data_IF_154692207003
#
_entry.id   IF_154692207003
#
_cell.length_a   1.000
_cell.length_b   1.000
_cell.length_c   1.000
_cell.angle_alpha   90.00
_cell.angle_beta   90.00
_cell.angle_gamma   90.00
#
_symmetry.space_group_name_H-M   'P 1'
#
loop_
_entity.id
_entity.type
_entity.pdbx_description
1 polymer ?
#
# COMPACT_ATOMS: atom_id res chain seq x y z
N UNK A 1 -12.54 7.32 -22.00
CA UNK A 1 -11.54 6.39 -21.20
C UNK A 1 -12.08 6.65 -19.98
N UNK A 2 -12.43 5.37 -18.82
CA UNK A 2 -12.45 5.06 -17.55
C UNK A 2 -11.37 5.91 -17.17
N UNK A 3 -11.42 7.24 -16.26
CA UNK A 3 -10.00 7.29 -15.44
C UNK A 3 -9.78 6.05 -14.53
N UNK A 4 -8.18 5.94 -14.61
CA UNK A 4 -7.85 4.61 -13.38
C UNK A 4 -7.78 5.09 -12.49
N UNK A 5 -9.15 5.64 -11.54
CA UNK A 5 -9.33 6.05 -10.41
C UNK A 5 -8.55 5.16 -9.20
N UNK A 6 -7.82 4.81 -9.12
CA UNK A 6 -7.11 3.66 -8.31
C UNK A 6 -5.99 3.48 -7.98
N UNK A 7 -5.71 3.16 -6.91
CA UNK A 7 -4.69 3.18 -6.33
C UNK A 7 -4.05 1.62 -5.97
N UNK A 8 -3.08 1.49 -6.67
CA UNK A 8 -2.60 -0.43 -6.77
C UNK A 8 -1.38 -0.44 -6.31
N UNK A 9 -1.64 -1.40 -5.30
CA UNK A 9 -0.56 -1.65 -4.04
C UNK A 9 -0.37 -3.07 -4.61
N UNK A 10 1.32 -3.26 -4.97
CA UNK A 10 2.30 -4.48 -5.47
C UNK A 10 3.18 -4.98 -4.38
N UNK A 11 3.16 -6.54 -4.14
CA UNK A 11 3.48 -7.25 -3.36
C UNK A 11 4.58 -8.17 -4.27
N UNK A 12 5.74 -7.91 -4.42
CA UNK A 12 6.91 -8.89 -5.03
C UNK A 12 6.98 -10.19 -3.92
N UNK A 13 7.30 -11.02 -4.66
CA UNK A 13 7.28 -12.89 -4.18
C UNK A 13 8.85 -13.14 -5.35
N UNK A 14 9.06 -14.63 -4.81
CA UNK A 14 10.18 -15.15 -5.14
C UNK A 14 11.03 -14.40 -5.22
N UNK A 15 12.60 -15.36 -6.09
CA UNK A 15 13.75 -14.72 -5.84
C UNK A 15 13.74 -14.02 -7.63
N UNK A 16 14.76 -12.90 -7.52
CA UNK A 16 15.13 -12.51 -8.45
C UNK A 16 14.86 -12.70 -10.16
N UNK A 17 15.27 -13.77 -10.48
CA UNK A 17 14.88 -14.48 -11.41
C UNK A 17 13.93 -14.69 -11.89
N UNK A 18 12.80 -15.34 -11.18
CA UNK A 18 11.55 -15.11 -11.35
C UNK A 18 10.84 -14.43 -10.35
N UNK A 19 10.60 -13.35 -10.23
CA UNK A 19 10.00 -12.35 -9.97
C UNK A 19 8.01 -12.47 -9.81
N UNK A 20 7.20 -12.78 -8.90
CA UNK A 20 5.84 -12.65 -9.30
C UNK A 20 5.14 -11.30 -8.68
N UNK A 21 4.38 -11.05 -9.11
CA UNK A 21 3.65 -9.61 -8.07
C UNK A 21 2.36 -10.00 -7.84
N UNK A 22 1.76 -10.48 -6.86
CA UNK A 22 0.57 -9.75 -6.53
C UNK A 22 -0.21 -8.40 -6.31
N UNK A 23 -1.69 -8.13 -6.69
CA UNK A 23 -1.65 -6.74 -7.02
C UNK A 23 -3.10 -6.60 -6.25
N UNK A 24 -3.35 -5.65 -5.37
CA UNK A 24 -4.79 -5.25 -5.21
C UNK A 24 -5.02 -3.62 -5.59
N UNK A 25 -6.04 -3.15 -5.92
CA UNK A 25 -6.48 -1.99 -6.58
C UNK A 25 -7.57 -2.01 -5.54
N UNK A 26 -7.55 -0.37 -5.00
CA UNK A 26 -8.32 -0.15 -4.08
C UNK A 26 -8.76 1.89 -5.12
N UNK A 27 -10.02 1.56 -4.99
CA UNK A 27 -10.77 3.03 -5.72
C UNK A 27 -10.15 4.10 -4.89
N UNK A 28 -9.76 5.28 -5.72
CA UNK A 28 -9.03 6.50 -4.92
C UNK A 28 -9.87 7.40 -4.18
N UNK A 29 -11.31 7.34 -4.68
CA UNK A 29 -12.04 8.12 -3.49
C UNK A 29 -12.40 7.30 -2.04
N UNK A 30 -11.73 6.09 -1.57
CA UNK A 30 -11.37 5.69 -0.57
C UNK A 30 -10.37 6.06 0.17
N UNK A 31 -9.56 6.71 -0.56
CA UNK A 31 -8.21 6.28 -0.44
C UNK A 31 -7.58 7.82 0.03
N UNK A 32 -6.96 8.17 1.79
CA UNK A 32 -6.71 9.42 1.73
C UNK A 32 -4.56 9.00 2.18
N UNK A 33 -3.88 9.99 2.06
CA UNK A 33 -2.58 10.07 1.94
C UNK A 33 -2.46 11.29 2.58
N UNK A 34 -1.34 10.60 3.75
CA UNK A 34 -0.59 12.27 4.11
C UNK A 34 0.83 11.68 5.02
N UNK A 35 1.68 12.42 4.85
CA UNK A 35 2.55 12.04 5.79
C UNK A 35 3.09 12.84 7.31
N UNK A 36 3.72 11.90 7.94
CA UNK A 36 3.97 12.37 9.52
C UNK A 36 5.11 11.43 10.20
N UNK A 37 5.38 11.86 10.84
CA UNK A 37 7.04 11.48 11.66
C UNK A 37 7.97 10.73 10.67
N UNK A 38 7.43 11.29 9.36
CA UNK A 38 8.74 10.63 8.34
C UNK A 38 8.49 9.89 7.79
N UNK A 39 7.20 8.98 7.83
CA UNK A 39 6.29 8.08 7.63
C UNK A 39 4.93 8.69 6.57
N UNK A 40 4.59 8.29 5.63
CA UNK A 40 3.21 8.19 4.74
C UNK A 40 1.89 7.06 5.80
N UNK A 41 1.42 7.99 5.95
CA UNK A 41 0.03 6.94 6.37
C UNK A 41 -0.95 7.25 5.13
N UNK A 42 -1.48 5.79 4.70
CA UNK A 42 -2.25 5.82 3.53
C UNK A 42 -3.70 5.30 4.17
N UNK A 43 -4.97 5.73 4.22
CA UNK A 43 -5.70 5.22 4.86
C UNK A 43 -6.87 5.16 3.61
N UNK A 44 -7.49 4.02 4.17
CA UNK A 44 -8.30 3.46 3.04
C UNK A 44 -9.92 3.26 3.83
N UNK A 45 -10.52 3.58 3.25
CA UNK A 45 -12.24 3.19 3.41
C UNK A 45 -12.75 2.66 2.33
N UNK A 46 -13.60 1.11 2.54
CA UNK A 46 -13.67 0.05 1.43
C UNK A 46 -15.16 -0.37 1.89
N UNK A 47 -16.38 -0.80 1.07
CA UNK A 47 -17.41 -1.67 1.26
C UNK A 47 -16.83 -1.85 2.24
N UNK A 48 -17.48 -2.97 3.66
CA UNK A 48 -17.85 -3.65 3.94
C UNK A 48 -17.21 -4.90 3.53
N UNK A 49 -17.39 -5.83 2.32
CA UNK A 49 -17.44 -6.91 1.92
C UNK A 49 -15.67 -7.41 0.92
N UNK A 50 -15.24 -5.76 0.52
CA UNK A 50 -13.94 -6.16 0.23
C UNK A 50 -12.84 -5.99 1.18
N UNK A 51 -13.35 -5.78 2.71
CA UNK A 51 -12.21 -5.32 3.89
C UNK A 51 -11.62 -6.47 3.82
N UNK A 52 -12.14 -7.82 4.09
CA UNK A 52 -11.28 -9.06 4.19
C UNK A 52 -10.36 -8.90 3.36
N UNK A 53 -10.71 -8.61 1.98
CA UNK A 53 -9.40 -9.07 1.00
C UNK A 53 -8.14 -8.15 1.15
N UNK A 54 -8.36 -6.94 1.91
CA UNK A 54 -7.81 -5.76 1.92
C UNK A 54 -6.83 -6.30 2.95
N UNK A 55 -7.22 -6.98 4.16
CA UNK A 55 -6.40 -6.73 5.16
C UNK A 55 -5.75 -8.20 5.04
N UNK A 56 -6.43 -9.53 4.12
CA UNK A 56 -5.71 -10.43 4.16
C UNK A 56 -3.98 -10.13 3.34
N UNK A 57 -4.51 -8.65 1.73
CA UNK A 57 -3.64 -8.72 1.36
C UNK A 57 -2.23 -8.12 2.24
N UNK A 58 -2.40 -7.30 3.23
CA UNK A 58 -1.53 -6.21 4.20
C UNK A 58 -0.76 -7.28 5.13
N UNK A 59 -1.62 -8.25 5.34
CA UNK A 59 -1.67 -9.36 6.50
C UNK A 59 -0.19 -10.37 5.94
N UNK A 60 0.29 -10.43 4.66
CA UNK A 60 0.85 -11.06 3.65
C UNK A 60 2.44 -10.10 4.37
N UNK A 61 2.55 -8.99 4.39
CA UNK A 61 3.69 -8.38 4.21
C UNK A 61 4.29 -8.37 5.61
N UNK A 62 5.97 -8.35 5.69
CA UNK A 62 6.11 -8.13 7.10
C UNK A 62 6.85 -7.16 7.05
N UNK A 63 7.41 -6.66 8.84
CA UNK A 63 7.57 -5.33 9.28
C UNK A 63 8.75 -5.44 8.40
N UNK A 64 9.04 -4.43 7.43
CA UNK A 64 10.26 -3.78 6.75
C UNK A 64 10.23 -4.12 5.06
N UNK A 65 9.32 -5.17 4.92
CA UNK A 65 9.20 -5.62 3.78
C UNK A 65 8.87 -4.58 2.60
N UNK A 66 9.79 -4.48 1.33
CA UNK A 66 9.39 -3.30 0.33
C UNK A 66 7.85 -3.47 0.06
N UNK A 67 7.28 -2.80 -0.37
CA UNK A 67 5.77 -2.14 -1.07
C UNK A 67 6.07 -1.41 -2.27
N UNK A 68 5.54 -1.41 -3.15
CA UNK A 68 5.14 -0.47 -4.16
C UNK A 68 3.76 -0.18 -4.35
N UNK A 69 3.43 0.83 -4.50
CA UNK A 69 2.20 1.61 -5.05
C UNK A 69 2.15 3.07 -5.82
N UNK A 70 0.97 2.46 -6.60
CA UNK A 70 0.91 3.40 -7.66
C UNK A 70 -0.45 4.17 -7.89
N UNK A 71 -0.36 5.52 -7.34
CA UNK A 71 -1.75 6.31 -7.69
C UNK A 71 -1.96 6.26 -8.84
N UNK A 72 -3.26 6.02 -9.60
CA UNK A 72 -3.58 6.44 -10.75
C UNK A 72 -2.61 6.71 -12.10
N UNK A 73 -1.60 5.68 -12.07
CA UNK A 73 -0.66 5.55 -13.19
C UNK A 73 0.35 7.02 -13.31
N UNK A 74 1.01 7.27 -11.96
CA UNK A 74 1.93 8.76 -11.95
C UNK A 74 3.33 7.97 -11.77
N UNK A 75 2.89 6.25 -11.90
CA UNK A 75 4.41 5.55 -11.49
C UNK A 75 4.48 4.93 -10.01
N UNK A 76 5.70 3.68 -9.94
CA UNK A 76 5.78 3.43 -8.86
C UNK A 76 6.82 3.79 -7.93
N UNK A 77 5.67 4.04 -6.78
CA UNK A 77 6.36 4.59 -5.16
C UNK A 77 6.55 3.01 -4.55
N UNK A 78 8.62 3.16 -4.43
CA UNK A 78 8.88 2.54 -3.50
C UNK A 78 8.91 2.75 -1.95
N UNK A 79 8.52 1.60 -1.21
CA UNK A 79 7.99 2.30 0.13
C UNK A 79 8.87 1.04 1.36
N UNK A 80 9.36 1.07 2.22
CA UNK A 80 9.41 0.08 3.42
C UNK A 80 8.14 -0.33 4.43
N UNK A 81 7.10 -1.46 4.35
CA UNK A 81 6.11 -1.62 4.95
C UNK A 81 6.07 -1.35 6.35
N UNK A 82 5.59 -0.58 7.21
CA UNK A 82 5.71 -0.69 9.03
C UNK A 82 4.41 -0.97 9.50
N UNK A 83 3.73 -1.59 9.26
CA UNK A 83 2.22 -2.36 9.09
C UNK A 83 0.81 -1.49 8.85
N UNK A 84 0.12 -2.14 9.45
CA UNK A 84 -1.17 -2.41 9.15
C UNK A 84 -2.20 -1.74 10.93
N UNK A 85 -2.89 -0.46 10.74
CA UNK A 85 -3.60 -0.49 11.95
C UNK A 85 -5.00 -0.79 11.85
N UNK A 86 -5.49 -0.76 13.09
CA UNK A 86 -6.96 -1.85 12.98
C UNK A 86 -8.31 -1.37 12.31
N UNK A 87 -8.36 -2.10 11.95
CA UNK A 87 -9.89 -2.27 11.12
C UNK A 87 -10.99 -1.24 12.00
N UNK A 88 -11.31 -0.19 11.62
CA UNK A 88 -12.72 0.20 12.12
C UNK A 88 -13.99 -0.42 11.18
N UNK A 89 -14.99 -1.11 11.71
CA UNK A 89 -15.69 -1.64 11.06
C UNK A 89 -17.29 -0.50 11.56
N UNK A 90 -17.87 0.01 10.40
CA UNK A 90 -18.80 0.94 10.49
C UNK A 90 -20.11 0.20 9.52
N UNK A 91 -21.57 -0.23 10.26
CA UNK A 91 -22.51 -1.05 9.21
C UNK A 91 -22.60 -0.84 7.21
N UNK A 92 -22.05 -0.36 7.08
CA UNK A 92 -21.45 -1.08 5.34
C UNK A 92 -20.31 -0.71 5.00
N UNK A 93 -19.36 -0.07 6.00
CA UNK A 93 -17.64 0.69 5.16
C UNK A 93 -16.75 -0.26 5.84
N UNK A 94 -15.64 -0.68 5.85
CA UNK A 94 -14.53 -0.48 6.99
C UNK A 94 -13.09 0.35 6.79
N UNK A 95 -12.78 0.67 7.47
CA UNK A 95 -11.49 1.66 7.76
C UNK A 95 -10.49 1.43 7.91
N UNK A 96 -9.27 1.54 7.32
CA UNK A 96 -7.74 1.13 8.04
C UNK A 96 -6.76 1.52 7.42
N UNK A 97 -6.02 1.98 8.15
CA UNK A 97 -4.91 2.99 8.01
C UNK A 97 -3.47 1.83 7.66
N UNK A 98 -2.68 2.12 6.42
CA UNK A 98 -1.00 1.51 6.16
C UNK A 98 -0.15 2.66 6.32
N UNK A 99 0.80 2.21 6.96
CA UNK A 99 1.95 3.03 7.93
C UNK A 99 3.19 2.28 6.40
N UNK A 100 3.51 3.43 5.51
CA UNK A 100 4.81 3.21 4.79
C UNK A 100 5.90 3.88 4.89
N UNK A 101 6.92 3.89 4.75
CA UNK A 101 8.42 4.93 4.84
C UNK A 101 8.86 4.80 3.95
N UNK A 102 8.78 6.36 3.01
CA UNK A 102 9.74 6.29 1.96
C UNK A 102 11.41 5.46 1.95
N UNK A 103 11.81 4.63 0.85
CA UNK A 103 13.47 4.83 1.24
C UNK A 103 13.97 5.66 0.78
N UNK A 104 14.75 5.68 1.68
CA UNK A 104 15.67 7.28 1.70
C UNK A 104 16.64 5.96 0.37
N UNK A 105 16.57 7.23 -0.53
CA UNK A 105 17.88 6.90 -1.50
C UNK A 105 19.26 6.42 -1.01
N UNK A 106 19.46 5.32 -1.09
CA UNK A 106 21.30 4.88 -1.10
C UNK A 106 21.83 5.79 -1.28
N UNK A 107 22.11 7.02 -0.82
CA UNK A 107 23.03 7.35 -1.24
C UNK A 107 24.64 6.29 -1.39
N UNK A 108 24.87 6.09 -2.43
CA UNK A 108 26.20 5.71 -2.44
C UNK A 108 27.30 6.74 -1.70
N UNK A 109 27.82 5.37 -0.47
CA UNK A 109 28.56 6.23 0.32
C UNK A 109 30.09 5.84 -0.34
N UNK A 110 30.24 7.14 -1.33
CA UNK A 110 31.82 7.04 -2.26
C UNK A 110 32.61 6.87 -1.42
N UNK A 111 33.48 5.99 -1.55
CA UNK A 111 34.90 5.77 -1.85
C UNK A 111 35.68 5.61 -0.66
#
# INVERSE_FOLDING_TARGET
MEENNYVIFKKQYGNIKRPRVKKLSINLNGVKIYEKDQSMIINIIVPVEESTKVVEYFEEFNLGEDIQFNISDTGDFECTFRGISPVIDKNSYSSFSITVQEKEPQDEMKG
#
